data_IF_143075478634
#
_entry.id   IF_143075478634
#
_cell.length_a   1.000
_cell.length_b   1.000
_cell.length_c   1.000
_cell.angle_alpha   90.00
_cell.angle_beta   90.00
_cell.angle_gamma   90.00
#
_symmetry.space_group_name_H-M   'P 1'
#
loop_
_entity.id
_entity.type
_entity.pdbx_description
1 polymer ?
#
# COMPACT_ATOMS: atom_id res chain seq x y z
N UNK A 1 10.77 -34.35 33.24
CA UNK A 1 10.18 -34.14 33.24
C UNK A 1 9.45 -33.29 33.17
N UNK A 2 9.25 -32.43 33.52
CA UNK A 2 8.70 -31.27 33.91
C UNK A 2 9.28 -30.43 32.89
N UNK A 3 10.22 -30.87 32.62
CA UNK A 3 11.18 -29.98 32.20
C UNK A 3 10.65 -29.75 30.97
N UNK A 4 10.21 -30.53 30.21
CA UNK A 4 9.84 -30.76 28.72
C UNK A 4 8.81 -29.75 28.68
N UNK A 5 8.11 -29.42 29.97
CA UNK A 5 7.24 -28.29 29.14
C UNK A 5 7.71 -27.16 29.12
N UNK A 6 8.85 -27.35 29.50
CA UNK A 6 9.14 -25.79 29.60
C UNK A 6 9.60 -25.60 28.40
N UNK A 7 9.76 -26.64 27.92
CA UNK A 7 10.06 -26.48 26.54
C UNK A 7 9.30 -25.63 25.29
N UNK A 8 7.90 -26.16 25.82
CA UNK A 8 7.20 -25.53 24.79
C UNK A 8 6.77 -24.46 24.44
N UNK A 9 7.10 -23.26 25.53
CA UNK A 9 6.92 -22.28 25.97
C UNK A 9 7.56 -21.24 24.74
N UNK A 10 8.31 -21.30 23.90
CA UNK A 10 8.32 -20.75 23.02
C UNK A 10 7.49 -20.86 22.07
N UNK A 11 5.93 -20.86 22.24
CA UNK A 11 4.91 -20.79 21.52
C UNK A 11 5.10 -19.32 21.60
N UNK A 12 4.08 -19.25 20.60
CA UNK A 12 4.23 -17.55 20.09
C UNK A 12 2.44 -17.79 19.82
N UNK A 13 2.10 -17.21 20.91
CA UNK A 13 0.40 -16.33 20.84
C UNK A 13 -0.01 -15.96 19.79
N UNK A 14 -1.24 -16.53 19.34
CA UNK A 14 -1.55 -16.76 17.92
C UNK A 14 -1.71 -15.04 17.58
N UNK A 15 -2.02 -14.06 18.85
CA UNK A 15 -2.69 -13.11 18.32
C UNK A 15 -1.08 -12.47 17.79
N UNK A 16 -0.52 -12.22 18.53
CA UNK A 16 1.31 -12.56 18.30
C UNK A 16 2.05 -12.73 16.66
N UNK A 17 1.07 -13.95 16.29
CA UNK A 17 1.47 -14.22 15.21
C UNK A 17 0.45 -13.48 14.10
N UNK A 18 -0.45 -13.03 14.13
CA UNK A 18 -1.61 -12.30 13.96
C UNK A 18 -0.91 -11.02 13.48
N UNK A 19 -0.04 -10.29 14.83
CA UNK A 19 0.61 -8.97 14.56
C UNK A 19 1.62 -9.12 13.64
N UNK A 20 2.42 -9.93 13.42
CA UNK A 20 3.38 -10.10 12.68
C UNK A 20 3.00 -10.00 11.23
N UNK A 21 2.27 -11.08 10.66
CA UNK A 21 1.77 -10.90 9.31
C UNK A 21 1.16 -10.24 9.00
N UNK A 22 0.19 -9.16 10.10
CA UNK A 22 -0.92 -8.02 9.56
C UNK A 22 0.29 -6.89 9.19
N UNK A 23 1.84 -6.45 9.76
CA UNK A 23 2.80 -5.97 9.72
C UNK A 23 3.51 -6.34 8.67
N UNK A 24 3.46 -7.18 8.02
CA UNK A 24 3.72 -7.46 6.53
C UNK A 24 5.29 -9.03 6.86
N UNK A 25 5.24 -9.22 8.00
CA UNK A 25 5.97 -10.76 7.82
C UNK A 25 5.46 -12.12 7.25
N UNK A 26 6.66 -12.45 6.36
CA UNK A 26 6.23 -13.65 5.80
C UNK A 26 5.56 -15.14 6.53
N UNK A 27 4.57 -15.54 6.42
CA UNK A 27 4.66 -16.78 6.98
C UNK A 27 5.44 -18.05 7.70
N UNK A 28 5.90 -18.26 6.35
CA UNK A 28 7.22 -19.14 6.10
C UNK A 28 8.77 -18.85 7.19
N UNK A 29 8.59 -17.37 7.31
CA UNK A 29 9.29 -17.08 8.10
C UNK A 29 8.95 -16.82 9.50
N UNK A 30 8.24 -16.46 9.57
CA UNK A 30 7.61 -16.34 11.06
C UNK A 30 7.95 -17.63 11.53
N UNK A 31 7.24 -18.79 11.11
CA UNK A 31 6.94 -20.33 11.03
C UNK A 31 8.90 -20.65 12.05
N UNK A 32 9.44 -20.47 10.38
CA UNK A 32 11.16 -20.71 10.72
C UNK A 32 12.07 -20.32 12.16
N UNK A 33 11.31 -18.44 12.30
CA UNK A 33 12.04 -18.09 13.26
C UNK A 33 11.55 -18.58 14.63
N UNK A 34 10.50 -19.08 14.84
CA UNK A 34 9.64 -19.32 15.98
C UNK A 34 9.47 -20.74 16.29
N UNK A 35 9.96 -21.03 15.26
CA UNK A 35 9.85 -22.94 15.81
C UNK A 35 8.36 -23.65 15.50
N UNK A 36 7.90 -22.80 14.25
CA UNK A 36 6.60 -23.44 14.13
C UNK A 36 6.29 -24.00 12.46
N UNK A 37 5.06 -24.62 13.12
CA UNK A 37 4.79 -25.59 11.41
C UNK A 37 3.93 -23.99 10.44
N UNK A 38 4.69 -24.07 9.65
CA UNK A 38 4.39 -23.26 8.61
C UNK A 38 3.03 -23.82 8.23
N UNK A 39 2.62 -24.45 8.07
CA UNK A 39 1.00 -24.78 8.21
C UNK A 39 0.39 -23.77 9.39
N UNK A 40 0.47 -24.21 10.36
CA UNK A 40 -0.16 -23.69 11.39
C UNK A 40 -0.07 -21.76 11.53
N UNK A 41 0.98 -21.19 11.18
CA UNK A 41 1.34 -20.09 11.09
C UNK A 41 0.15 -19.57 9.74
N UNK A 42 0.22 -20.39 8.24
CA UNK A 42 -0.74 -20.08 7.76
C UNK A 42 -2.06 -19.83 7.91
N UNK A 43 -2.43 -20.96 8.74
CA UNK A 43 -3.80 -21.34 9.31
C UNK A 43 -4.31 -19.89 10.33
N UNK A 44 -3.22 -19.59 10.86
CA UNK A 44 -3.58 -18.40 11.85
C UNK A 44 -3.27 -16.55 11.12
N UNK A 45 -2.77 -16.96 9.61
CA UNK A 45 -2.64 -15.51 9.17
C UNK A 45 -3.55 -15.46 8.11
N UNK A 46 -4.70 -16.47 7.90
CA UNK A 46 -5.68 -16.60 7.02
C UNK A 46 -6.66 -15.35 7.11
N UNK A 47 -6.80 -15.20 8.14
CA UNK A 47 -7.85 -14.25 8.90
C UNK A 47 -7.14 -12.68 8.28
N UNK A 48 -6.07 -12.57 8.98
CA UNK A 48 -5.41 -11.09 8.57
C UNK A 48 -5.27 -11.13 7.24
N UNK A 49 -4.90 -12.21 6.01
CA UNK A 49 -5.13 -11.87 4.83
C UNK A 49 -6.34 -11.67 4.42
N UNK A 50 -7.62 -11.77 4.72
CA UNK A 50 -8.75 -10.95 4.65
C UNK A 50 -8.46 -10.11 4.99
N UNK A 51 -8.42 -9.67 6.01
CA UNK A 51 -8.42 -8.37 6.80
C UNK A 51 -7.70 -7.42 6.11
N UNK A 52 -6.39 -7.98 5.39
CA UNK A 52 -5.58 -6.95 4.06
C UNK A 52 -6.42 -6.50 3.04
N UNK A 53 -7.24 -7.83 3.18
CA UNK A 53 -7.80 -7.27 1.41
C UNK A 53 -8.73 -6.45 1.51
N UNK A 54 -9.60 -6.60 2.29
CA UNK A 54 -10.74 -6.07 3.26
C UNK A 54 -10.08 -4.31 3.39
N UNK A 55 -8.95 -4.08 3.57
CA UNK A 55 -8.46 -2.72 4.20
C UNK A 55 -7.98 -2.17 2.48
N UNK A 56 -7.72 -3.09 1.35
CA UNK A 56 -7.67 -2.65 0.10
C UNK A 56 -9.02 -2.17 -0.40
N UNK A 57 -10.08 -3.03 -0.23
CA UNK A 57 -11.09 -2.59 -1.00
C UNK A 57 -11.45 -1.07 -0.20
N UNK A 58 -11.12 -0.96 1.14
CA UNK A 58 -11.79 -0.04 1.62
C UNK A 58 -11.28 1.36 1.42
N UNK A 59 -9.91 1.18 1.46
CA UNK A 59 -9.23 2.41 0.60
C UNK A 59 -9.48 2.94 -0.82
N UNK A 60 -9.90 1.89 -1.55
CA UNK A 60 -10.11 1.98 -2.80
C UNK A 60 -11.57 2.65 -3.22
N UNK A 61 -12.10 2.45 -2.13
CA UNK A 61 -13.93 3.14 -2.00
C UNK A 61 -13.68 4.44 -0.84
N UNK A 62 -12.92 4.88 -0.20
CA UNK A 62 -12.28 5.99 -0.20
C UNK A 62 -13.26 6.95 -0.97
N UNK A 63 -13.63 8.20 -0.42
CA UNK A 63 -14.63 9.38 -1.74
C UNK A 63 -13.07 10.06 -2.41
N UNK A 64 -13.24 10.21 -3.64
CA UNK A 64 -12.26 10.91 -4.51
C UNK A 64 -12.16 12.21 -3.55
N UNK A 65 -11.39 13.40 -4.45
CA UNK A 65 -11.31 15.01 -3.81
C UNK A 65 -12.16 14.63 -5.09
N UNK A 66 -12.71 16.14 -4.79
CA UNK A 66 -13.98 16.78 -5.52
C UNK A 66 -13.49 17.25 -6.87
N UNK A 67 -12.45 17.97 -6.68
CA UNK A 67 -11.81 18.20 -8.24
C UNK A 67 -11.61 17.36 -9.20
N UNK A 68 -11.68 16.06 -8.71
CA UNK A 68 -11.23 14.72 -9.49
C UNK A 68 -12.20 14.54 -10.69
N UNK A 69 -13.50 14.94 -9.83
CA UNK A 69 -14.67 14.17 -11.39
C UNK A 69 -15.10 13.37 -10.96
N UNK A 70 -14.41 12.34 -10.19
CA UNK A 70 -15.18 10.64 -10.33
C UNK A 70 -14.79 10.74 -8.20
N UNK A 71 -15.61 9.66 -8.31
CA UNK A 71 -16.04 9.21 -6.88
C UNK A 71 -15.51 8.78 -6.06
N UNK A 72 -14.66 8.11 -6.49
CA UNK A 72 -13.53 6.96 -5.29
C UNK A 72 -12.54 7.27 -5.92
N UNK A 73 -11.10 6.89 -4.79
CA UNK A 73 -9.86 6.25 -5.45
C UNK A 73 -9.87 5.46 -6.48
N UNK A 74 -10.64 4.87 -6.25
CA UNK A 74 -10.32 3.34 -7.29
C UNK A 74 -10.55 3.95 -8.61
N UNK A 75 -11.58 4.38 -8.73
CA UNK A 75 -11.71 5.58 -10.26
C UNK A 75 -11.12 6.04 -10.70
N UNK A 76 -10.37 6.75 -9.43
CA UNK A 76 -9.29 8.13 -9.87
C UNK A 76 -7.75 7.36 -9.88
N UNK A 77 -7.73 5.97 -9.49
CA UNK A 77 -6.81 5.47 -9.48
C UNK A 77 -6.45 4.46 -11.11
N UNK A 78 -7.44 4.16 -11.18
CA UNK A 78 -8.24 3.54 -12.68
C UNK A 78 -7.76 4.34 -13.69
N UNK A 79 -8.37 5.70 -13.74
CA UNK A 79 -8.27 6.43 -14.93
C UNK A 79 -6.81 6.91 -14.98
N UNK A 80 -5.83 7.13 -14.12
CA UNK A 80 -4.76 7.59 -14.26
C UNK A 80 -3.91 6.42 -14.80
N UNK A 81 -4.45 4.99 -14.09
CA UNK A 81 -3.29 3.77 -14.27
C UNK A 81 -4.02 3.28 -16.15
N UNK A 82 -5.12 3.94 -16.85
CA UNK A 82 -5.64 3.92 -18.11
C UNK A 82 -4.61 4.84 -18.97
N UNK A 83 -4.67 5.52 -18.35
CA UNK A 83 -3.91 6.64 -19.33
C UNK A 83 -2.39 6.23 -19.38
N UNK A 84 -1.61 5.88 -18.48
CA UNK A 84 -0.32 5.33 -18.34
C UNK A 84 0.02 3.87 -19.42
N UNK A 85 -1.18 3.19 -19.67
CA UNK A 85 -1.31 1.58 -20.07
C UNK A 85 -0.84 0.98 -19.05
N UNK A 86 -1.26 1.13 -17.79
CA UNK A 86 -1.20 -0.37 -17.04
C UNK A 86 -2.05 -0.72 -16.22
N UNK A 87 -2.14 -1.84 -17.03
CA UNK A 87 -3.51 -2.70 -16.73
C UNK A 87 -3.78 -3.07 -15.22
N UNK A 88 -4.64 -3.25 -14.77
CA UNK A 88 -5.09 -3.07 -13.13
C UNK A 88 -4.81 -4.37 -13.03
N UNK A 89 -4.97 -5.89 -13.96
CA UNK A 89 -4.51 -6.87 -13.38
C UNK A 89 -3.12 -7.17 -13.05
N UNK A 90 -2.19 -6.36 -13.53
CA UNK A 90 -0.95 -6.33 -13.53
C UNK A 90 -0.59 -5.27 -12.18
N UNK A 91 -1.27 -4.98 -11.79
CA UNK A 91 -0.63 -4.13 -10.25
C UNK A 91 -1.04 -4.79 -9.22
N UNK A 92 -0.28 -4.73 -8.39
CA UNK A 92 0.39 -5.64 -7.10
C UNK A 92 -0.10 -4.60 -5.96
N UNK A 93 -1.43 -5.32 -5.05
CA UNK A 93 -1.70 -4.63 -3.86
C UNK A 93 -1.66 -4.99 -2.40
N UNK A 94 -1.08 -4.28 -2.04
CA UNK A 94 -0.24 -5.00 -0.59
C UNK A 94 -0.89 -3.50 0.50
N UNK A 95 -1.56 -4.31 2.04
CA UNK A 95 -2.03 -3.84 3.11
C UNK A 95 -1.11 -4.02 3.94
N UNK A 96 -0.34 -3.75 5.09
CA UNK A 96 0.52 -3.65 5.84
C UNK A 96 -0.02 -2.48 7.49
N UNK A 97 0.02 -3.35 8.34
CA UNK A 97 -0.29 -2.23 9.45
C UNK A 97 0.45 -2.79 10.63
N UNK A 98 0.99 -1.61 11.14
CA UNK A 98 1.77 -2.05 12.21
C UNK A 98 1.36 -1.04 13.70
N UNK A 99 1.20 -2.18 14.66
CA UNK A 99 0.25 -1.59 15.82
C UNK A 99 -0.68 -1.24 15.12
N UNK A 100 -0.85 0.07 16.14
CA UNK A 100 -2.36 1.09 16.24
C UNK A 100 -2.11 1.83 14.92
N UNK A 101 -0.99 2.42 14.10
CA UNK A 101 -0.81 2.85 13.29
C UNK A 101 -1.56 2.61 12.11
N UNK A 102 -2.09 3.94 11.22
CA UNK A 102 -2.65 3.84 9.92
C UNK A 102 -2.24 2.45 9.24
N UNK A 103 -2.83 2.42 8.33
CA UNK A 103 -2.48 1.30 7.68
C UNK A 103 -1.69 1.96 6.51
N UNK A 104 -1.07 0.90 6.04
CA UNK A 104 -0.05 1.13 4.22
C UNK A 104 -0.72 0.48 3.12
N UNK A 105 -1.24 1.03 2.57
CA UNK A 105 -1.36 0.89 1.33
C UNK A 105 -0.64 1.12 0.49
N UNK A 106 -0.19 -0.45 -0.70
CA UNK A 106 0.61 0.34 -1.46
C UNK A 106 0.42 -0.48 -3.00
N UNK A 107 0.47 0.06 -4.00
CA UNK A 107 0.04 -0.62 -5.03
C UNK A 107 1.70 -0.78 -5.99
N UNK A 108 2.23 -1.89 -6.71
CA UNK A 108 3.07 -2.23 -7.55
C UNK A 108 3.09 -2.44 -8.29
N UNK A 109 3.40 -1.73 -9.66
CA UNK A 109 3.27 -2.16 -11.01
C UNK A 109 4.09 -1.48 -11.96
N UNK A 110 4.36 -2.36 -12.94
CA UNK A 110 5.24 -1.81 -13.93
C UNK A 110 4.83 -0.59 -15.06
N UNK A 111 5.59 0.75 -15.28
CA UNK A 111 5.57 1.50 -16.44
C UNK A 111 7.11 2.00 -17.02
N UNK A 112 6.89 2.53 -18.06
CA UNK A 112 8.14 2.45 -19.02
C UNK A 112 8.98 1.59 -18.20
N UNK A 113 8.96 0.33 -18.48
CA UNK A 113 10.20 -0.38 -18.17
C UNK A 113 10.75 -0.46 -16.60
N UNK A 114 10.02 0.65 -15.85
CA UNK A 114 10.45 0.25 -14.26
C UNK A 114 9.66 -0.10 -13.52
N UNK A 115 10.10 -0.37 -12.27
CA UNK A 115 9.00 -1.18 -11.40
C UNK A 115 8.97 0.01 -10.84
N UNK A 116 7.23 0.34 -10.36
CA UNK A 116 7.18 1.89 -9.39
C UNK A 116 5.99 1.21 -8.38
N UNK A 117 6.55 1.49 -6.91
CA UNK A 117 5.55 1.57 -6.12
C UNK A 117 5.13 2.74 -5.28
N UNK A 118 3.57 2.75 -5.21
CA UNK A 118 2.81 3.92 -4.61
C UNK A 118 2.21 3.70 -3.64
N UNK A 119 2.73 4.56 -2.57
CA UNK A 119 2.42 4.17 -1.06
C UNK A 119 1.60 5.30 -0.41
N UNK A 120 0.95 4.96 0.60
CA UNK A 120 -0.63 5.28 1.44
C UNK A 120 -0.54 5.66 2.46
N UNK A 121 -0.66 6.01 3.29
CA UNK A 121 -1.04 6.07 4.68
C UNK A 121 -2.46 6.34 5.06
N UNK A 122 -3.37 5.34 4.86
CA UNK A 122 -4.75 5.39 5.37
C UNK A 122 -5.46 5.11 6.76
N UNK A 123 -5.96 6.27 7.37
CA UNK A 123 -6.52 5.77 8.70
C UNK A 123 -7.99 5.38 8.24
N UNK A 124 -8.26 4.15 8.70
CA UNK A 124 -9.82 3.28 8.39
C UNK A 124 -10.88 4.42 9.27
N UNK A 125 -10.63 4.92 10.17
CA UNK A 125 -11.54 5.71 11.37
C UNK A 125 -12.04 6.88 10.71
N UNK A 126 -10.95 7.78 10.03
CA UNK A 126 -11.99 8.72 9.38
C UNK A 126 -11.37 9.17 7.77
N UNK A 127 -10.63 8.03 7.04
CA UNK A 127 -10.59 7.93 6.21
C UNK A 127 -9.35 8.99 5.80
N UNK A 128 -8.45 9.13 6.68
CA UNK A 128 -7.14 10.34 5.84
C UNK A 128 -6.61 9.38 5.61
N UNK A 129 -6.16 10.30 4.42
CA UNK A 129 -5.33 9.50 3.11
C UNK A 129 -3.92 10.30 2.98
N UNK A 130 -2.46 9.57 2.95
CA UNK A 130 -1.89 10.85 3.14
C UNK A 130 -0.64 9.57 1.80
N UNK A 131 -0.25 10.33 0.82
CA UNK A 131 0.75 9.67 0.15
C UNK A 131 1.73 9.89 0.78
N UNK A 132 2.84 8.69 0.63
CA UNK A 132 3.82 8.45 1.39
C UNK A 132 5.29 8.73 0.44
N UNK A 133 4.70 8.61 -0.72
CA UNK A 133 5.67 9.02 -1.71
C UNK A 133 5.24 9.50 -3.05
N UNK A 134 6.28 9.93 -3.70
CA UNK A 134 5.68 10.75 -5.13
C UNK A 134 4.80 9.57 -5.94
N UNK A 135 4.81 8.41 -6.12
CA UNK A 135 3.96 7.72 -7.22
C UNK A 135 2.82 8.09 -6.73
N UNK A 136 2.51 7.60 -5.34
CA UNK A 136 1.17 7.95 -4.47
C UNK A 136 0.43 8.91 -5.03
N UNK A 137 1.32 10.51 -4.65
CA UNK A 137 0.62 11.81 -5.40
C UNK A 137 0.12 11.39 -6.94
N UNK A 138 1.44 11.27 -7.59
CA UNK A 138 1.04 11.51 -8.66
C UNK A 138 -0.40 10.32 -9.36
N UNK A 139 -0.95 9.22 -8.87
CA UNK A 139 -1.48 8.69 -9.00
C UNK A 139 -3.21 8.94 -8.52
N UNK A 140 -3.35 10.00 -7.64
CA UNK A 140 -4.20 10.71 -7.33
C UNK A 140 -4.16 12.38 -7.83
N UNK A 141 -3.31 12.19 -8.43
CA UNK A 141 -3.71 14.00 -9.44
C UNK A 141 -2.56 15.01 -8.16
N UNK A 142 -1.96 14.30 -7.33
CA UNK A 142 -1.49 15.66 -6.25
C UNK A 142 0.02 15.75 -7.15
N UNK A 143 0.24 17.27 -6.89
CA UNK A 143 1.97 17.36 -7.07
C UNK A 143 2.82 17.00 -6.21
N UNK A 144 3.88 16.83 -6.80
CA UNK A 144 5.30 16.38 -5.63
C UNK A 144 5.41 17.62 -4.80
N UNK A 145 6.16 17.08 -3.58
CA UNK A 145 6.67 18.36 -2.96
C UNK A 145 7.99 18.33 -3.72
N UNK A 146 9.04 19.42 -3.52
CA UNK A 146 9.96 19.65 -4.10
C UNK A 146 10.98 19.21 -3.70
N UNK A 147 10.94 18.89 -2.59
CA UNK A 147 11.89 18.15 -2.02
C UNK A 147 12.02 16.50 -1.67
N UNK A 148 11.39 15.90 -2.82
CA UNK A 148 11.08 14.42 -2.80
C UNK A 148 12.79 13.61 -2.60
N UNK A 149 13.29 12.52 -2.34
CA UNK A 149 14.00 11.58 -2.39
C UNK A 149 14.85 11.80 -3.78
N UNK A 150 15.47 12.07 -3.85
CA UNK A 150 16.50 11.57 -5.59
C UNK A 150 16.06 10.49 -6.26
N UNK A 151 16.33 9.29 -5.61
CA UNK A 151 15.98 7.91 -6.25
C UNK A 151 14.27 7.83 -6.53
N UNK A 152 13.77 8.44 -5.74
CA UNK A 152 12.21 7.79 -6.28
C UNK A 152 11.60 9.36 -7.36
N UNK A 153 12.49 10.60 -7.21
CA UNK A 153 12.20 11.14 -8.62
C UNK A 153 12.61 10.58 -9.92
N UNK A 154 13.52 9.69 -10.27
CA UNK A 154 13.82 9.35 -11.15
C UNK A 154 12.79 8.64 -11.83
N UNK A 155 12.20 7.54 -10.73
CA UNK A 155 10.94 6.40 -11.18
C UNK A 155 9.76 7.48 -11.26
N UNK A 156 9.85 8.51 -11.07
CA UNK A 156 8.70 9.11 -11.18
C UNK A 156 8.21 9.89 -12.34
N UNK A 157 9.72 10.30 -12.71
CA UNK A 157 9.95 11.40 -14.33
C UNK A 157 9.06 10.28 -15.28
N UNK A 158 9.85 9.03 -15.00
CA UNK A 158 9.32 8.39 -15.93
C UNK A 158 7.91 7.66 -16.20
N UNK A 159 7.70 7.62 -14.46
CA UNK A 159 6.38 7.24 -14.51
C UNK A 159 5.26 8.57 -15.56
N UNK A 160 5.64 9.91 -14.88
CA UNK A 160 4.58 11.26 -15.48
C UNK A 160 4.97 11.10 -17.00
N UNK A 161 6.35 11.03 -17.37
CA UNK A 161 6.70 10.86 -19.13
C UNK A 161 5.33 10.33 -19.68
N UNK A 162 5.07 8.66 -18.83
CA UNK A 162 4.34 8.02 -19.51
C UNK A 162 3.01 8.14 -19.49
N UNK A 163 2.68 9.05 -18.26
CA UNK A 163 1.31 9.35 -18.10
C UNK A 163 0.17 10.03 -19.12
N UNK A 164 2.02 11.34 -19.07
CA UNK A 164 1.40 12.06 -19.80
C UNK A 164 -0.38 13.24 -20.10
N UNK A 165 -0.22 13.44 -19.12
CA UNK A 165 -2.19 13.86 -19.02
C UNK A 165 -2.04 15.44 -18.59
N UNK A 166 -2.56 16.03 -19.61
CA UNK A 166 -3.12 17.39 -19.33
C UNK A 166 -3.16 17.79 -17.87
N UNK A 167 -4.58 16.88 -17.52
CA UNK A 167 -5.34 17.60 -16.52
C UNK A 167 -4.42 17.50 -15.17
N UNK A 168 -3.22 16.59 -15.47
CA UNK A 168 -2.30 16.14 -14.30
C UNK A 168 -1.81 17.30 -14.07
N UNK A 169 -1.00 18.07 -15.32
CA UNK A 169 0.14 19.29 -15.48
C UNK A 169 -0.89 20.18 -15.03
N UNK A 170 -1.98 20.64 -15.03
CA UNK A 170 -2.81 21.83 -14.49
C UNK A 170 -2.85 21.30 -13.57
N UNK A 171 -3.30 20.73 -12.58
CA UNK A 171 -3.84 20.15 -11.50
C UNK A 171 -2.12 20.63 -10.56
N UNK A 172 -1.48 20.23 -11.14
CA UNK A 172 -0.08 20.30 -10.32
C UNK A 172 0.46 21.96 -10.27
N UNK A 173 0.23 22.36 -11.62
CA UNK A 173 0.92 24.06 -11.45
C UNK A 173 -0.42 24.43 -10.26
N UNK A 174 -1.65 24.01 -10.61
CA UNK A 174 -2.41 24.80 -9.27
C UNK A 174 -1.94 24.80 -8.00
N UNK A 175 -1.52 23.42 -7.47
CA UNK A 175 -1.08 23.26 -6.40
C UNK A 175 0.30 23.68 -5.73
N UNK A 176 1.28 23.71 -6.45
CA UNK A 176 2.26 24.50 -6.74
C UNK A 176 2.01 26.01 -6.11
N UNK A 177 1.18 26.55 -7.06
CA UNK A 177 0.54 27.97 -6.41
C UNK A 177 0.22 28.44 -5.11
N UNK A 178 -0.49 27.42 -4.27
CA UNK A 178 -0.92 27.03 -3.11
C UNK A 178 -0.31 27.62 -1.97
N UNK A 179 0.53 26.72 -2.57
CA UNK A 179 2.24 25.99 -1.52
C UNK A 179 2.83 27.73 -1.56
#
# INVERSE_FOLDING_TARGET
>A
QEEQKTRIPPTLPISQIQSLIRAGADPARVAERYSLSEALVRRFSASVETEKQYAIEQFLAVPAPKESRVRTLSELIERTFAAARVRLEDVTWKATRLGLEPWKISAQFVSSGHTICAEWSWNMHDNAVSCLNSAARKLIGEQDAPKEGHAEKHADENFLASLNLPGNSARSARIEKTV
#
